data_IF_437990544379
#
_entry.id   IF_437990544379
#
_cell.length_a   1.000
_cell.length_b   1.000
_cell.length_c   1.000
_cell.angle_alpha   90.00
_cell.angle_beta   90.00
_cell.angle_gamma   90.00
#
_symmetry.space_group_name_H-M   'P 1'
#
loop_
_entity.id
_entity.type
_entity.pdbx_description
1 polymer ?
#
# COMPACT_ATOMS: atom_id res chain seq x y z
N UNK A 1 -16.19 -18.62 59.46
CA UNK A 1 -14.77 -18.62 59.73
C UNK A 1 -14.04 -19.40 58.93
N UNK A 2 -12.81 -18.97 58.75
CA UNK A 2 -11.52 -19.35 57.88
C UNK A 2 -11.49 -20.05 56.49
N UNK A 3 -11.89 -19.16 55.20
CA UNK A 3 -10.79 -18.62 55.02
C UNK A 3 -9.61 -19.70 53.45
N UNK A 4 -9.69 -18.71 52.60
CA UNK A 4 -8.38 -19.51 51.87
C UNK A 4 -8.51 -20.34 50.32
N UNK A 5 -8.68 -20.20 49.58
CA UNK A 5 -7.95 -19.11 48.76
C UNK A 5 -8.21 -19.60 46.93
N UNK A 6 -8.47 -18.59 46.28
CA UNK A 6 -8.06 -18.54 44.62
C UNK A 6 -6.89 -19.71 44.02
N UNK A 7 -7.62 -20.30 42.75
CA UNK A 7 -6.02 -20.96 41.91
C UNK A 7 -6.93 -20.43 41.02
N UNK A 8 -6.38 -19.69 40.61
CA UNK A 8 -6.52 -19.28 38.81
C UNK A 8 -6.15 -19.88 37.74
N UNK A 9 -7.53 -19.53 36.84
CA UNK A 9 -7.24 -20.22 35.45
C UNK A 9 -5.46 -20.25 34.81
N UNK A 10 -5.11 -21.08 34.23
CA UNK A 10 -4.27 -21.16 33.26
C UNK A 10 -5.00 -21.95 32.19
N UNK A 11 -5.75 -21.30 31.20
CA UNK A 11 -5.86 -21.28 29.81
C UNK A 11 -4.59 -21.01 29.03
N UNK A 12 -3.33 -21.74 28.68
CA UNK A 12 -2.42 -21.56 27.57
C UNK A 12 -2.99 -20.96 26.17
N UNK A 13 -3.53 -20.03 25.49
CA UNK A 13 -3.48 -19.97 24.57
C UNK A 13 -2.61 -19.34 23.69
N UNK A 14 -2.37 -20.57 22.92
CA UNK A 14 -1.20 -20.04 21.91
C UNK A 14 -1.24 -19.14 21.37
N UNK A 15 -0.69 -18.05 21.12
CA UNK A 15 -0.79 -16.75 20.47
C UNK A 15 0.29 -17.45 19.43
N UNK A 16 -0.43 -17.80 17.79
CA UNK A 16 0.06 -17.28 16.68
C UNK A 16 0.57 -15.72 16.47
N UNK A 17 1.44 -15.38 17.06
CA UNK A 17 1.81 -13.81 16.30
C UNK A 17 1.80 -14.69 15.12
N UNK A 18 1.11 -13.75 13.77
CA UNK A 18 1.16 -13.89 12.38
C UNK A 18 2.26 -12.50 12.24
N UNK A 19 3.55 -13.00 11.89
CA UNK A 19 4.67 -11.72 11.53
C UNK A 19 3.84 -11.34 9.98
N UNK A 20 3.59 -10.01 10.67
CA UNK A 20 3.16 -9.38 9.38
C UNK A 20 4.40 -9.20 8.54
N UNK A 21 4.69 -9.94 7.07
CA UNK A 21 5.61 -10.13 6.03
C UNK A 21 5.75 -8.53 5.17
N UNK A 22 6.20 -7.69 5.65
CA UNK A 22 6.52 -6.46 4.89
C UNK A 22 6.75 -6.52 3.39
N UNK A 23 5.98 -6.38 2.53
CA UNK A 23 5.59 -6.32 1.38
C UNK A 23 6.82 -5.55 0.32
N UNK A 24 8.25 -5.80 0.02
CA UNK A 24 8.86 -4.71 -0.71
C UNK A 24 8.71 -4.14 -1.88
N UNK A 25 8.94 -2.98 -2.19
CA UNK A 25 8.65 -2.44 -3.32
C UNK A 25 9.21 -2.84 -4.61
N UNK A 26 8.69 -3.25 -6.01
CA UNK A 26 8.84 -3.64 -6.93
C UNK A 26 10.09 -3.44 -7.54
N UNK A 27 10.89 -3.85 -8.30
CA UNK A 27 11.98 -3.58 -9.15
C UNK A 27 11.47 -2.61 -9.84
N UNK A 28 10.39 -2.50 -10.76
CA UNK A 28 10.30 -1.64 -11.87
C UNK A 28 9.81 -0.15 -11.24
N UNK A 29 9.19 -0.58 -9.40
CA UNK A 29 9.41 1.12 -9.19
C UNK A 29 10.55 2.12 -8.59
N UNK A 30 11.21 0.93 -8.42
CA UNK A 30 12.33 1.77 -7.96
C UNK A 30 13.34 2.04 -8.94
N UNK A 31 13.02 1.52 -9.95
CA UNK A 31 13.66 2.00 -11.47
C UNK A 31 13.25 2.85 -11.75
N UNK A 32 11.63 3.27 -12.10
CA UNK A 32 11.19 4.53 -11.98
C UNK A 32 11.09 5.69 -10.91
N UNK A 33 11.65 5.44 -10.12
CA UNK A 33 12.21 6.38 -8.58
C UNK A 33 10.68 6.69 -7.97
N UNK A 34 9.71 5.71 -8.03
CA UNK A 34 8.66 5.58 -7.57
C UNK A 34 8.69 5.77 -6.21
N UNK A 35 9.87 5.62 -5.41
CA UNK A 35 10.00 5.19 -4.25
C UNK A 35 10.65 6.20 -2.95
N UNK A 36 10.77 7.50 -3.97
CA UNK A 36 11.25 8.84 -3.47
C UNK A 36 9.83 9.72 -2.73
N UNK A 37 8.45 8.95 -3.31
CA UNK A 37 7.39 9.96 -2.83
C UNK A 37 6.42 9.04 -2.59
N UNK A 38 6.50 7.30 -2.77
CA UNK A 38 5.84 6.63 -2.29
C UNK A 38 6.12 5.14 -1.49
N UNK A 39 5.72 4.26 -0.57
CA UNK A 39 6.07 3.51 -0.14
C UNK A 39 4.59 2.12 -0.23
N UNK A 40 5.19 1.38 0.02
CA UNK A 40 4.17 0.26 0.45
C UNK A 40 2.99 0.63 1.01
N UNK A 41 3.21 0.15 2.80
CA UNK A 41 2.59 -0.08 3.17
C UNK A 41 2.24 1.62 4.46
N UNK A 42 2.93 2.65 4.11
CA UNK A 42 3.20 4.13 4.61
C UNK A 42 2.85 5.01 3.82
N UNK A 43 2.17 6.06 3.86
CA UNK A 43 2.45 8.33 3.57
C UNK A 43 3.75 8.40 3.20
N UNK A 44 4.40 8.72 2.59
CA UNK A 44 5.47 9.12 1.80
C UNK A 44 5.26 11.13 2.11
N UNK A 45 5.35 11.13 0.68
CA UNK A 45 4.45 12.43 -0.12
C UNK A 45 3.47 11.86 -0.05
N UNK A 46 3.58 10.74 -1.35
CA UNK A 46 2.07 10.07 -2.30
C UNK A 46 1.75 9.59 -1.04
N UNK A 47 0.34 9.22 -1.14
CA UNK A 47 -0.45 7.94 -0.47
C UNK A 47 0.84 6.81 -0.52
N UNK A 48 0.36 5.81 0.72
CA UNK A 48 0.43 4.40 0.87
C UNK A 48 0.02 3.73 -0.39
N UNK A 49 0.93 2.55 -1.45
CA UNK A 49 0.29 1.60 -2.44
C UNK A 49 -1.04 0.67 -1.79
N UNK A 50 -0.94 0.45 -0.45
CA UNK A 50 -1.94 0.01 -0.26
C UNK A 50 -3.03 0.77 0.25
N UNK A 51 -2.80 1.83 0.46
CA UNK A 51 -4.16 2.83 0.85
C UNK A 51 -4.51 3.11 -0.76
N UNK A 52 -3.89 3.23 -1.96
CA UNK A 52 -4.60 2.97 -3.31
C UNK A 52 -5.07 2.29 -3.86
N UNK A 53 -4.77 0.77 -3.26
CA UNK A 53 -5.62 -0.47 -3.67
C UNK A 53 -6.84 -0.48 -3.22
N UNK A 54 -6.71 -0.09 -1.82
CA UNK A 54 -7.99 -0.04 -0.84
C UNK A 54 -9.07 1.09 -1.10
N UNK A 55 -8.96 2.25 -1.84
CA UNK A 55 -9.38 3.33 -2.30
C UNK A 55 -10.03 2.62 -3.41
N UNK A 56 -9.48 1.99 -4.24
CA UNK A 56 -9.69 1.49 -5.55
C UNK A 56 -10.34 -0.27 -5.86
N UNK A 57 -10.10 -0.94 -4.71
CA UNK A 57 -10.78 -2.30 -4.39
C UNK A 57 -12.07 -2.59 -5.30
N UNK A 58 -11.77 -2.96 -6.40
CA UNK A 58 -13.05 -3.66 -7.29
C UNK A 58 -13.29 -2.48 -8.18
N UNK A 59 -12.78 -1.47 -8.89
CA UNK A 59 -12.95 -1.03 -9.89
C UNK A 59 -11.71 -0.67 -10.69
N UNK A 60 -11.84 -2.17 -11.43
CA UNK A 60 -10.57 -2.41 -12.97
C UNK A 60 -10.53 -0.94 -13.56
N UNK A 61 -11.40 -0.10 -13.54
CA UNK A 61 -11.10 0.78 -14.95
C UNK A 61 -10.44 2.23 -13.77
N UNK A 62 -10.32 2.07 -12.70
CA UNK A 62 -9.65 2.95 -12.19
C UNK A 62 -8.32 2.80 -12.08
N UNK A 63 -7.94 1.89 -12.40
CA UNK A 63 -6.34 1.49 -12.68
C UNK A 63 -5.72 1.94 -13.91
N UNK A 64 -6.63 1.74 -15.06
CA UNK A 64 -6.26 2.43 -16.56
C UNK A 64 -5.82 4.02 -16.20
N UNK A 65 -7.11 4.60 -15.36
CA UNK A 65 -7.79 5.98 -15.24
C UNK A 65 -6.03 6.63 -13.95
N UNK A 66 -5.41 6.13 -13.16
CA UNK A 66 -4.36 5.94 -12.56
C UNK A 66 -3.12 5.89 -13.67
N UNK A 67 -2.92 5.45 -13.99
CA UNK A 67 -1.96 5.19 -15.25
C UNK A 67 -1.74 6.45 -15.67
N UNK A 68 -2.66 6.70 -16.78
CA UNK A 68 -3.05 8.12 -16.98
C UNK A 68 -2.79 9.09 -16.37
N UNK A 69 -3.04 9.22 -15.23
CA UNK A 69 -2.35 9.90 -13.98
C UNK A 69 -1.27 10.19 -13.64
N UNK A 70 -0.70 9.09 -13.41
CA UNK A 70 0.94 9.17 -13.44
C UNK A 70 1.61 9.43 -14.07
N UNK A 71 1.22 9.26 -15.88
CA UNK A 71 1.76 9.62 -16.57
C UNK A 71 1.75 11.52 -17.01
N UNK A 72 0.70 11.83 -16.80
CA UNK A 72 0.00 13.10 -17.03
C UNK A 72 0.82 14.21 -15.81
N UNK A 73 0.63 13.68 -14.70
CA UNK A 73 0.70 14.03 -13.60
C UNK A 73 -0.87 15.00 -12.47
N UNK A 74 -1.23 15.11 -11.69
CA UNK A 74 -2.22 15.94 -11.11
C UNK A 74 -1.99 16.11 -9.58
N UNK A 75 -3.17 16.55 -8.91
CA UNK A 75 -3.33 16.83 -7.66
C UNK A 75 -4.78 16.59 -7.58
N UNK A 76 -5.00 17.21 -6.00
CA UNK A 76 -6.56 17.02 -5.57
C UNK A 76 -6.98 15.47 -5.29
N UNK A 77 -6.51 14.65 -5.55
CA UNK A 77 -7.14 12.67 -5.33
C UNK A 77 -6.98 12.63 -4.00
N UNK A 78 -5.57 13.06 -3.47
CA UNK A 78 -5.08 12.51 -2.05
C UNK A 78 -4.30 14.22 -1.06
N UNK A 79 -4.50 15.29 -1.66
CA UNK A 79 -4.81 16.32 -0.86
C UNK A 79 -3.82 16.98 -1.75
N UNK A 80 -3.34 18.41 -1.69
CA UNK A 80 -3.27 19.10 -2.18
C UNK A 80 -1.46 19.83 -2.83
N UNK A 81 -0.87 18.36 -2.18
CA UNK A 81 0.66 18.10 -2.70
C UNK A 81 0.38 17.21 -4.47
N UNK A 82 0.19 18.22 -5.58
CA UNK A 82 0.88 17.08 -6.88
C UNK A 82 1.80 16.34 -7.07
N UNK A 83 1.35 15.61 -7.74
CA UNK A 83 2.11 14.15 -8.35
C UNK A 83 2.84 14.54 -9.58
N UNK A 84 4.16 14.77 -9.79
CA UNK A 84 4.53 15.28 -10.58
C UNK A 84 4.19 14.54 -12.12
N UNK A 85 4.61 15.20 -13.36
CA UNK A 85 4.25 14.11 -14.91
C UNK A 85 5.46 12.56 -14.81
N UNK A 86 5.04 12.05 -14.86
CA UNK A 86 5.91 10.84 -15.20
C UNK A 86 5.93 10.27 -17.00
N UNK A 87 6.12 11.26 -18.13
CA UNK A 87 5.74 10.42 -19.13
C UNK A 87 6.86 9.51 -19.70
N UNK A 88 8.25 9.59 -18.77
CA UNK A 88 8.71 8.47 -19.17
C UNK A 88 9.08 7.18 -18.74
N UNK A 89 8.14 6.93 -18.37
CA UNK A 89 7.35 5.30 -17.91
C UNK A 89 6.87 4.74 -18.72
N UNK A 90 7.45 3.68 -19.30
CA UNK A 90 7.04 2.65 -20.23
C UNK A 90 5.22 2.36 -19.95
N UNK A 91 4.62 1.87 -21.10
CA UNK A 91 2.99 1.38 -21.08
C UNK A 91 3.24 0.13 -20.03
N UNK A 92 4.19 -0.92 -20.34
CA UNK A 92 4.95 -2.40 -19.78
C UNK A 92 5.03 -1.93 -18.18
N UNK A 93 5.81 -0.64 -18.07
CA UNK A 93 6.23 -0.98 -16.73
C UNK A 93 4.98 -0.21 -15.70
N UNK A 94 4.26 0.64 -16.41
CA UNK A 94 3.39 1.12 -15.85
C UNK A 94 2.19 0.10 -15.51
N UNK A 95 1.97 -0.53 -16.33
CA UNK A 95 1.08 -2.10 -16.09
C UNK A 95 1.63 -2.98 -15.16
N UNK A 96 2.72 -3.09 -14.82
CA UNK A 96 3.30 -3.71 -13.94
C UNK A 96 3.11 -2.81 -12.62
N UNK A 97 2.83 -1.83 -12.24
CA UNK A 97 3.11 -0.64 -11.42
C UNK A 97 2.29 -0.85 -11.03
N UNK A 98 0.83 -1.11 -11.95
CA UNK A 98 -0.87 -0.67 -11.47
C UNK A 98 -1.29 -1.67 -11.24
N UNK A 99 -0.58 -3.44 -11.80
CA UNK A 99 -0.95 -4.28 -11.71
C UNK A 99 -0.63 -4.93 -10.07
N UNK A 100 0.95 -4.38 -9.81
CA UNK A 100 1.12 -4.86 -8.02
C UNK A 100 0.43 -4.07 -7.55
N UNK A 101 0.05 -2.38 -7.82
CA UNK A 101 -0.99 -1.91 -6.61
C UNK A 101 -2.17 -2.50 -6.47
N UNK A 102 -2.66 -2.90 -7.72
CA UNK A 102 -4.03 -3.80 -7.69
C UNK A 102 -4.26 -4.70 -6.63
N UNK A 103 -2.90 -5.53 -6.53
CA UNK A 103 -3.01 -6.80 -5.76
C UNK A 103 -2.92 -6.57 -4.47
N UNK A 104 -2.56 -5.40 -4.14
CA UNK A 104 -2.26 -5.42 -2.56
C UNK A 104 -3.44 -4.90 -1.73
#
# INVERSE_FOLDING_TARGET
>A
MKSIVTSMIVAAGLMVAGSAMATDMPAVAKKNNCTACHAVDKKVVGPAWKAVADKYKGDAAAYEKLAAKVKKGGSGAWGSMPMPANPKVSDADMAEIMGFIKGL
#
